data_IF_968390898536
#
_entry.id   IF_968390898536
#
_cell.length_a   1.000
_cell.length_b   1.000
_cell.length_c   1.000
_cell.angle_alpha   90.00
_cell.angle_beta   90.00
_cell.angle_gamma   90.00
#
_symmetry.space_group_name_H-M   'P 1'
#
loop_
_entity.id
_entity.type
_entity.pdbx_description
1 polymer ?
#
# COMPACT_ATOMS: atom_id res chain seq x y z
N UNK A 1 32.91 83.98 -64.44
CA UNK A 1 31.76 83.55 -64.13
C UNK A 1 32.06 81.74 -64.97
N UNK A 2 31.72 80.67 -63.95
CA UNK A 2 32.02 79.11 -64.55
C UNK A 2 30.39 78.26 -63.84
N UNK A 3 29.84 78.12 -64.80
CA UNK A 3 28.62 77.83 -64.36
C UNK A 3 28.84 76.59 -63.68
N UNK A 4 28.64 76.01 -62.70
CA UNK A 4 28.89 74.59 -61.80
C UNK A 4 27.64 73.54 -62.73
N UNK A 5 28.10 72.91 -62.97
CA UNK A 5 27.61 71.63 -64.33
C UNK A 5 25.89 71.43 -63.67
N UNK A 6 24.91 70.53 -63.64
CA UNK A 6 23.66 70.63 -63.33
C UNK A 6 24.17 69.32 -62.65
N UNK A 7 23.41 69.21 -61.38
CA UNK A 7 23.80 67.90 -60.75
C UNK A 7 22.34 67.30 -61.50
N UNK A 8 22.55 66.13 -62.59
CA UNK A 8 21.82 65.37 -63.05
C UNK A 8 21.16 64.88 -62.08
N UNK A 9 19.60 64.90 -62.23
CA UNK A 9 18.57 64.17 -61.41
C UNK A 9 19.03 62.36 -61.46
N UNK A 10 19.51 61.95 -62.80
CA UNK A 10 20.39 60.68 -62.87
C UNK A 10 21.15 60.47 -62.06
N UNK A 11 22.08 60.72 -61.14
CA UNK A 11 22.73 60.81 -60.37
C UNK A 11 22.47 60.47 -58.92
N UNK A 12 21.58 61.07 -58.75
CA UNK A 12 21.00 61.64 -57.40
C UNK A 12 20.14 60.38 -57.28
N UNK A 13 19.41 59.99 -58.31
CA UNK A 13 18.50 58.77 -58.30
C UNK A 13 19.35 57.66 -58.24
N UNK A 14 20.23 57.66 -58.89
CA UNK A 14 21.03 56.01 -58.29
C UNK A 14 21.50 55.92 -57.32
N UNK A 15 22.31 57.27 -56.39
CA UNK A 15 22.47 57.40 -55.24
C UNK A 15 21.43 56.58 -54.47
N UNK A 16 20.15 56.88 -54.14
CA UNK A 16 18.89 57.02 -53.84
C UNK A 16 18.64 55.26 -54.07
N UNK A 17 18.66 54.78 -54.76
CA UNK A 17 18.65 53.40 -55.55
C UNK A 17 19.41 52.81 -54.92
N UNK A 18 20.70 52.88 -54.65
CA UNK A 18 21.84 52.44 -54.06
C UNK A 18 21.64 52.44 -52.59
N UNK A 19 21.30 53.49 -51.80
CA UNK A 19 21.14 53.74 -50.80
C UNK A 19 20.02 52.64 -50.05
N UNK A 20 19.24 53.01 -50.63
CA UNK A 20 17.65 51.64 -50.52
C UNK A 20 18.28 50.22 -50.84
N UNK A 21 19.00 49.87 -51.45
CA UNK A 21 19.60 48.96 -51.76
C UNK A 21 20.27 48.34 -50.40
N UNK A 22 21.37 49.31 -50.38
CA UNK A 22 21.81 48.84 -48.98
C UNK A 22 21.05 49.19 -47.89
N UNK A 23 20.26 49.83 -47.37
CA UNK A 23 18.72 49.63 -46.41
C UNK A 23 17.94 48.53 -46.34
N UNK A 24 17.94 47.56 -47.28
CA UNK A 24 17.80 46.18 -47.56
C UNK A 24 18.49 45.00 -47.27
N UNK A 25 19.59 45.24 -47.51
CA UNK A 25 20.93 44.27 -46.88
C UNK A 25 21.03 44.63 -45.31
N UNK A 26 20.98 45.76 -44.91
CA UNK A 26 21.23 46.49 -43.30
C UNK A 26 19.68 45.39 -42.38
N UNK A 27 18.78 45.54 -43.03
CA UNK A 27 17.00 45.55 -42.35
C UNK A 27 17.49 43.92 -42.65
N UNK A 28 17.71 43.44 -43.58
CA UNK A 28 17.99 41.70 -43.64
C UNK A 28 18.87 41.11 -42.67
N UNK A 29 20.04 41.50 -42.49
CA UNK A 29 20.97 41.23 -41.31
C UNK A 29 20.34 41.85 -39.90
N UNK A 30 19.71 42.73 -39.47
CA UNK A 30 19.18 42.71 -38.35
C UNK A 30 18.41 41.74 -38.35
N UNK A 31 17.52 41.59 -38.85
CA UNK A 31 16.41 40.42 -38.69
C UNK A 31 17.33 39.15 -38.34
N UNK A 32 18.29 38.81 -39.35
CA UNK A 32 18.84 37.47 -38.90
C UNK A 32 19.72 37.47 -37.84
N UNK A 33 20.26 38.89 -37.26
CA UNK A 33 20.59 38.96 -35.58
C UNK A 33 19.82 38.74 -34.89
N UNK A 34 18.44 39.44 -35.19
CA UNK A 34 16.93 39.45 -34.09
C UNK A 34 17.18 37.79 -33.32
N UNK A 35 16.58 37.76 -34.97
CA UNK A 35 16.28 35.67 -34.82
C UNK A 35 17.54 35.31 -34.37
N UNK A 36 19.04 34.96 -34.58
CA UNK A 36 19.69 34.34 -33.92
C UNK A 36 19.85 34.55 -32.32
N UNK A 37 19.77 35.84 -32.05
CA UNK A 37 19.75 36.50 -30.51
C UNK A 37 18.44 35.42 -30.17
N UNK A 38 17.26 35.59 -30.43
CA UNK A 38 16.19 34.77 -29.74
C UNK A 38 16.52 33.98 -29.66
N UNK A 39 16.70 32.46 -30.62
CA UNK A 39 17.68 31.27 -30.76
C UNK A 39 18.25 31.44 -29.05
N UNK A 40 19.75 31.89 -29.12
CA UNK A 40 20.63 31.99 -28.42
C UNK A 40 19.67 31.97 -26.90
N UNK A 41 18.91 33.09 -26.84
CA UNK A 41 18.09 33.67 -25.30
C UNK A 41 17.12 32.03 -25.04
N UNK A 42 16.65 31.85 -26.38
CA UNK A 42 15.47 31.03 -25.97
C UNK A 42 16.63 29.07 -25.54
N UNK A 43 17.44 28.93 -26.06
CA UNK A 43 18.42 28.10 -25.71
C UNK A 43 18.90 28.37 -24.31
N UNK A 44 19.39 29.50 -24.11
CA UNK A 44 20.30 29.93 -22.84
C UNK A 44 19.14 29.74 -21.56
N UNK A 45 17.79 30.11 -21.88
CA UNK A 45 16.66 30.17 -20.73
C UNK A 45 16.11 28.38 -21.03
N UNK A 46 16.27 27.55 -21.79
CA UNK A 46 15.73 26.24 -22.00
C UNK A 46 17.08 25.45 -21.58
N UNK A 47 18.58 26.03 -21.09
CA UNK A 47 19.50 25.16 -20.59
C UNK A 47 19.76 25.41 -19.10
N UNK A 48 19.52 26.91 -18.31
CA UNK A 48 18.88 27.35 -17.45
C UNK A 48 17.49 26.15 -16.43
N UNK A 49 16.90 26.66 -17.45
CA UNK A 49 15.58 25.75 -16.45
C UNK A 49 15.84 24.05 -16.33
N UNK A 50 16.69 23.53 -17.49
CA UNK A 50 17.33 22.35 -17.16
C UNK A 50 18.17 21.83 -16.43
N UNK A 51 19.47 22.74 -15.71
CA UNK A 51 19.92 23.21 -14.80
C UNK A 51 19.09 23.34 -13.55
N UNK A 52 18.59 23.50 -13.52
CA UNK A 52 17.71 24.19 -12.26
C UNK A 52 16.77 22.70 -11.63
N UNK A 53 16.26 22.71 -12.71
CA UNK A 53 15.09 21.03 -12.61
C UNK A 53 16.01 19.84 -12.50
N UNK A 54 17.32 19.72 -12.67
CA UNK A 54 18.35 18.96 -12.48
C UNK A 54 19.08 19.02 -10.92
N UNK A 55 19.25 20.18 -10.47
CA UNK A 55 19.63 20.87 -9.06
C UNK A 55 18.31 20.36 -8.25
N UNK A 56 17.43 20.91 -8.39
CA UNK A 56 16.10 20.14 -7.70
C UNK A 56 16.08 18.73 -7.79
N UNK A 57 15.91 17.89 -8.56
CA UNK A 57 15.82 16.55 -8.91
C UNK A 57 16.97 15.66 -7.65
N UNK A 58 18.02 16.12 -7.72
CA UNK A 58 19.35 15.94 -7.00
C UNK A 58 19.57 16.35 -5.47
N UNK A 59 18.85 17.27 -4.97
CA UNK A 59 18.68 17.84 -3.74
C UNK A 59 17.58 16.51 -2.88
N UNK A 60 16.10 16.77 -3.89
CA UNK A 60 15.28 15.47 -3.30
C UNK A 60 15.88 14.17 -3.72
N UNK A 61 17.05 13.74 -4.57
CA UNK A 61 17.48 12.42 -3.93
C UNK A 61 17.89 12.77 -3.07
N UNK A 62 19.01 13.52 -3.00
CA UNK A 62 20.05 13.52 -1.15
C UNK A 62 19.51 13.78 0.14
N UNK A 63 18.08 14.33 -0.03
CA UNK A 63 17.23 14.10 1.11
C UNK A 63 16.44 13.01 1.18
N UNK A 64 15.82 12.31 0.02
CA UNK A 64 15.50 10.80 0.43
C UNK A 64 16.37 9.64 0.96
N UNK A 65 17.80 9.85 0.34
CA UNK A 65 18.86 9.44 0.77
C UNK A 65 18.82 9.30 2.16
N UNK A 66 19.22 9.93 2.83
CA UNK A 66 19.40 10.64 4.23
C UNK A 66 18.27 10.16 4.93
N UNK A 67 17.03 9.99 4.58
CA UNK A 67 16.52 9.95 5.13
C UNK A 67 16.04 8.24 5.63
N UNK A 68 16.01 8.19 4.15
CA UNK A 68 15.78 6.57 3.82
C UNK A 68 17.33 5.89 5.24
N UNK A 69 18.51 5.93 5.06
CA UNK A 69 19.57 5.58 5.92
C UNK A 69 19.30 5.80 7.36
N UNK A 70 18.91 7.30 7.66
CA UNK A 70 18.22 7.78 8.82
C UNK A 70 17.72 6.40 9.79
N UNK A 71 16.22 6.01 8.85
CA UNK A 71 15.26 4.83 8.84
C UNK A 71 15.30 3.74 9.22
N UNK A 72 17.31 3.33 8.55
CA UNK A 72 17.52 2.24 8.32
C UNK A 72 18.33 1.88 9.65
N UNK A 73 19.34 3.05 9.96
CA UNK A 73 20.05 3.08 11.80
C UNK A 73 19.23 2.52 12.53
N UNK A 74 18.23 3.88 12.30
CA UNK A 74 17.35 3.84 13.45
C UNK A 74 16.57 1.78 13.70
N UNK A 75 16.17 1.44 12.81
CA UNK A 75 15.63 0.02 12.71
C UNK A 75 16.99 -0.53 13.40
N UNK A 76 18.26 -0.74 12.53
CA UNK A 76 18.97 -1.67 13.18
C UNK A 76 19.58 -1.40 14.63
N UNK A 77 19.79 -0.70 15.30
CA UNK A 77 19.97 -0.01 16.71
C UNK A 77 18.34 -0.64 17.37
N UNK A 78 17.69 -0.64 16.99
CA UNK A 78 16.38 -1.58 17.78
C UNK A 78 16.47 -2.74 18.13
N UNK A 79 17.32 -3.39 16.73
CA UNK A 79 17.09 -4.81 16.41
C UNK A 79 17.71 -5.96 17.65
N UNK A 80 18.72 -5.33 18.48
CA UNK A 80 18.57 -6.31 20.10
C UNK A 80 17.77 -5.86 21.21
N UNK A 81 17.45 -4.83 20.62
CA UNK A 81 15.98 -4.84 21.86
C UNK A 81 14.56 -5.90 21.56
N UNK A 82 14.49 -5.99 20.24
CA UNK A 82 13.47 -6.53 19.12
C UNK A 82 13.60 -8.12 19.74
N UNK A 83 14.53 -8.31 19.39
CA UNK A 83 15.28 -10.06 19.43
C UNK A 83 15.38 -10.38 20.73
N UNK A 84 15.66 -9.33 21.86
CA UNK A 84 15.66 -9.73 23.30
C UNK A 84 13.90 -10.46 23.39
N UNK A 85 13.09 -9.32 23.09
CA UNK A 85 12.22 -9.35 23.70
C UNK A 85 11.13 -10.33 22.83
N UNK A 86 11.31 -10.63 21.84
CA UNK A 86 11.01 -11.79 21.61
C UNK A 86 11.29 -13.18 21.82
N UNK A 87 12.91 -13.53 22.21
CA UNK A 87 13.04 -14.36 22.76
C UNK A 87 12.93 -14.65 24.53
N UNK A 88 12.42 -13.22 24.99
CA UNK A 88 11.55 -13.45 26.78
C UNK A 88 10.13 -13.66 26.04
N UNK A 89 9.91 -13.74 25.11
CA UNK A 89 8.00 -14.02 24.69
C UNK A 89 8.02 -15.51 24.38
N UNK A 90 9.12 -16.08 23.45
CA UNK A 90 8.82 -17.16 23.38
C UNK A 90 9.34 -17.91 24.74
N UNK A 91 9.94 -17.52 25.59
CA UNK A 91 10.66 -18.29 26.87
C UNK A 91 9.12 -18.29 27.58
N UNK A 92 8.39 -17.30 27.94
CA UNK A 92 6.94 -17.02 28.61
C UNK A 92 6.02 -18.11 27.52
N UNK A 93 6.23 -18.12 26.36
CA UNK A 93 4.76 -18.86 25.80
C UNK A 93 5.60 -20.93 26.22
N UNK A 94 6.45 -20.92 25.74
CA UNK A 94 6.90 -22.55 26.30
C UNK A 94 6.84 -22.75 27.93
N UNK A 95 7.02 -21.63 29.14
CA UNK A 95 6.55 -22.00 30.52
C UNK A 95 4.83 -21.77 30.49
N UNK A 96 4.31 -21.49 29.58
CA UNK A 96 2.81 -21.32 29.78
C UNK A 96 1.99 -23.15 29.35
N UNK A 97 2.91 -22.87 28.06
CA UNK A 97 2.79 -24.64 27.70
C UNK A 97 3.21 -25.80 28.44
N UNK A 98 4.74 -25.55 29.27
CA UNK A 98 4.84 -26.26 29.90
C UNK A 98 3.47 -26.96 31.28
N UNK A 99 3.48 -25.76 31.83
CA UNK A 99 2.46 -25.50 32.94
C UNK A 99 1.19 -26.04 32.41
N UNK A 100 0.96 -25.89 31.10
CA UNK A 100 -0.72 -26.85 30.95
C UNK A 100 -0.58 -28.03 30.97
N UNK A 101 0.77 -28.35 30.27
CA UNK A 101 0.76 -30.40 30.35
C UNK A 101 0.97 -30.38 31.82
N UNK A 102 1.68 -30.04 32.64
CA UNK A 102 1.56 -30.49 34.09
C UNK A 102 0.34 -29.61 34.87
N UNK A 103 -0.78 -29.36 34.60
CA UNK A 103 -2.18 -29.65 34.70
C UNK A 103 -3.29 -29.47 33.60
N UNK A 104 -3.54 -30.58 33.16
CA UNK A 104 -4.29 -30.54 32.18
C UNK A 104 -6.12 -30.05 32.68
N UNK A 105 -6.61 -29.99 33.78
CA UNK A 105 -7.88 -29.71 34.30
C UNK A 105 -8.06 -28.13 34.16
N UNK A 106 -7.27 -27.56 33.83
CA UNK A 106 -7.41 -26.21 33.92
C UNK A 106 -7.84 -25.94 32.26
N UNK A 107 -8.24 -26.95 31.02
CA UNK A 107 -8.42 -26.96 29.92
C UNK A 107 -10.13 -27.21 29.78
N UNK A 108 -10.81 -26.83 30.98
CA UNK A 108 -12.45 -26.93 30.84
C UNK A 108 -13.10 -25.57 30.71
N UNK A 109 -12.33 -24.83 30.74
CA UNK A 109 -12.66 -22.89 29.89
C UNK A 109 -12.64 -22.94 29.11
N UNK A 110 -13.46 -21.83 28.08
CA UNK A 110 -13.08 -21.10 26.66
C UNK A 110 -12.58 -20.69 26.51
N UNK A 111 -11.57 -19.87 27.73
CA UNK A 111 -10.24 -19.34 27.33
C UNK A 111 -8.99 -20.13 27.16
N UNK A 112 -8.75 -20.82 28.04
CA UNK A 112 -8.31 -22.35 28.09
C UNK A 112 -7.60 -23.13 27.23
N UNK A 113 -9.23 -23.58 26.36
CA UNK A 113 -9.05 -24.17 25.23
C UNK A 113 -8.16 -23.11 23.58
N UNK A 114 -8.85 -22.43 23.87
CA UNK A 114 -8.62 -21.09 22.46
C UNK A 114 -7.03 -20.83 22.83
N UNK A 115 -6.51 -20.69 24.06
CA UNK A 115 -5.11 -20.45 24.09
C UNK A 115 -4.35 -21.85 24.20
N UNK A 116 -4.77 -22.93 24.37
CA UNK A 116 -4.52 -24.19 23.60
C UNK A 116 -4.18 -24.40 22.43
N UNK A 117 -5.28 -24.22 21.51
CA UNK A 117 -4.86 -24.16 20.84
C UNK A 117 -4.36 -23.34 19.57
N UNK A 118 -4.59 -22.14 19.81
CA UNK A 118 -3.19 -21.05 19.49
C UNK A 118 -1.99 -21.12 20.25
N UNK A 119 -1.48 -21.70 21.02
CA UNK A 119 0.30 -22.24 21.58
C UNK A 119 0.62 -23.82 20.68
N UNK A 120 -0.87 -25.05 20.31
CA UNK A 120 -0.33 -25.70 19.24
C UNK A 120 -0.27 -25.00 17.69
N UNK A 121 -0.64 -23.67 17.48
CA UNK A 121 -0.59 -23.60 15.97
C UNK A 121 -2.02 -24.43 15.29
N UNK A 122 -2.53 -24.69 16.07
CA UNK A 122 -3.56 -25.64 15.64
C UNK A 122 -5.00 -25.10 14.68
N UNK A 123 -4.43 -24.37 13.22
CA UNK A 123 -5.61 -23.69 12.48
C UNK A 123 -6.99 -24.22 12.64
N UNK A 124 -6.83 -25.11 12.17
CA UNK A 124 -8.05 -26.33 11.85
C UNK A 124 -9.57 -26.66 13.13
N UNK A 125 -8.50 -27.13 14.30
CA UNK A 125 -9.02 -27.57 15.31
C UNK A 125 -9.44 -25.89 16.06
N UNK A 126 -8.91 -24.89 15.73
CA UNK A 126 -9.34 -23.46 16.22
C UNK A 126 -10.55 -22.89 15.53
N UNK A 127 -10.67 -23.26 14.42
CA UNK A 127 -11.89 -23.31 13.52
C UNK A 127 -12.88 -24.02 13.82
N UNK A 128 -12.56 -25.00 13.87
CA UNK A 128 -13.59 -26.10 14.67
C UNK A 128 -14.17 -25.78 16.23
N UNK A 129 -13.44 -25.22 16.82
CA UNK A 129 -13.64 -24.81 18.23
C UNK A 129 -14.82 -23.74 18.21
N UNK A 130 -14.31 -23.09 17.52
CA UNK A 130 -15.24 -21.56 17.60
C UNK A 130 -16.27 -21.29 16.67
N UNK A 131 -16.91 -22.09 16.07
CA UNK A 131 -17.96 -22.85 15.31
C UNK A 131 -18.70 -23.81 16.13
N UNK A 132 -18.01 -24.17 16.95
CA UNK A 132 -18.82 -25.43 18.25
C UNK A 132 -19.56 -24.52 19.25
N UNK A 133 -18.53 -23.07 19.23
CA UNK A 133 -18.93 -21.75 20.46
C UNK A 133 -19.78 -20.81 19.95
N UNK A 134 -20.40 -20.70 18.35
CA UNK A 134 -20.72 -19.72 18.05
C UNK A 134 -22.19 -19.16 18.59
N UNK A 135 -23.24 -19.43 19.84
CA UNK A 135 -23.71 -19.08 20.84
C UNK A 135 -23.29 -17.81 21.44
N UNK A 136 -22.10 -17.96 21.62
CA UNK A 136 -21.26 -17.51 22.75
C UNK A 136 -20.53 -16.41 22.19
N UNK A 137 -20.48 -16.19 20.70
CA UNK A 137 -19.95 -15.07 19.56
C UNK A 137 -19.53 -13.38 20.73
N UNK A 138 -20.40 -12.98 21.25
CA UNK A 138 -19.40 -12.34 22.19
C UNK A 138 -18.89 -12.37 23.02
N UNK A 139 -18.51 -12.92 23.90
CA UNK A 139 -16.80 -13.16 24.52
C UNK A 139 -16.03 -13.84 24.00
N UNK A 140 -16.56 -14.30 22.95
CA UNK A 140 -15.30 -15.04 21.95
C UNK A 140 -14.50 -13.95 21.34
N UNK A 141 -14.90 -13.44 21.18
CA UNK A 141 -14.25 -12.23 20.52
C UNK A 141 -12.47 -11.52 21.28
N UNK A 142 -13.23 -11.43 22.26
CA UNK A 142 -12.02 -10.97 23.71
C UNK A 142 -11.05 -12.19 23.76
N UNK A 143 -11.93 -12.83 23.77
CA UNK A 143 -11.06 -14.01 24.23
C UNK A 143 -10.06 -15.05 23.19
N UNK A 144 -10.26 -14.79 21.65
CA UNK A 144 -9.78 -14.75 20.39
C UNK A 144 -8.48 -13.60 20.62
N UNK A 145 -8.96 -12.85 20.83
CA UNK A 145 -7.90 -11.97 20.62
C UNK A 145 -6.04 -12.26 21.69
N UNK A 146 -6.77 -12.65 22.58
CA UNK A 146 -6.15 -12.59 23.77
C UNK A 146 -5.13 -14.18 23.55
N UNK A 147 -5.95 -15.19 23.08
CA UNK A 147 -5.25 -16.81 22.41
C UNK A 147 -5.01 -16.01 21.25
N UNK A 148 -4.66 -15.30 20.83
CA UNK A 148 -3.83 -15.22 19.32
C UNK A 148 -2.33 -14.60 19.97
N UNK A 149 -2.68 -13.76 20.96
CA UNK A 149 -1.64 -13.15 21.74
C UNK A 149 -0.87 -14.36 22.17
N UNK A 150 -0.51 -15.44 22.53
CA UNK A 150 -0.43 -16.58 23.34
C UNK A 150 0.11 -17.44 21.77
N UNK A 151 -0.05 -17.11 20.88
CA UNK A 151 0.40 -17.84 19.58
C UNK A 151 1.97 -17.80 19.19
N UNK A 152 2.87 -18.90 18.71
CA UNK A 152 3.97 -18.21 18.56
C UNK A 152 4.11 -17.63 17.13
N UNK A 153 3.35 -17.66 15.99
CA UNK A 153 2.82 -16.64 14.98
C UNK A 153 1.55 -16.54 14.38
N UNK A 154 0.58 -15.85 14.96
CA UNK A 154 -0.66 -15.36 14.84
C UNK A 154 -1.02 -15.02 14.15
N UNK A 155 -0.16 -14.46 12.66
CA UNK A 155 -0.43 -14.01 11.46
C UNK A 155 -0.16 -15.48 10.16
N UNK A 156 0.89 -16.34 10.92
CA UNK A 156 0.62 -17.78 10.11
C UNK A 156 -0.56 -18.62 10.26
N UNK A 157 -1.25 -18.55 11.61
CA UNK A 157 -1.79 -19.30 12.36
C UNK A 157 -3.47 -18.95 11.80
N UNK A 158 -3.69 -17.33 11.66
CA UNK A 158 -4.50 -17.29 10.86
C UNK A 158 -4.74 -17.21 9.17
N UNK A 159 -3.58 -16.89 9.18
CA UNK A 159 -3.64 -17.18 7.12
C UNK A 159 -3.60 -18.64 6.80
N UNK A 160 -2.92 -19.91 7.89
CA UNK A 160 -3.19 -21.06 7.35
C UNK A 160 -4.82 -21.06 7.33
N UNK A 161 -5.75 -21.10 8.65
CA UNK A 161 -7.32 -21.11 8.38
C UNK A 161 -7.83 -20.26 7.48
N UNK A 162 -7.53 -19.25 6.90
CA UNK A 162 -8.18 -18.66 6.04
C UNK A 162 -7.63 -19.66 4.66
N UNK A 163 -6.81 -19.80 4.38
CA UNK A 163 -6.10 -20.17 2.93
C UNK A 163 -7.04 -21.55 3.33
N UNK A 164 -7.38 -22.22 4.04
CA UNK A 164 -7.96 -23.80 4.09
C UNK A 164 -9.75 -22.89 3.73
N UNK A 165 -9.76 -22.20 4.27
CA UNK A 165 -11.19 -21.31 3.96
C UNK A 165 -11.59 -21.33 2.47
N UNK A 166 -10.73 -20.39 1.85
CA UNK A 166 -10.24 -20.01 0.78
C UNK A 166 -10.35 -21.82 -0.84
N UNK A 167 -9.44 -22.48 0.48
CA UNK A 167 -9.26 -23.75 -0.74
C UNK A 167 -10.71 -24.70 -0.56
N UNK A 168 -11.45 -24.37 0.25
CA UNK A 168 -12.77 -25.09 0.39
C UNK A 168 -13.75 -24.62 0.09
N UNK A 169 -14.11 -23.08 -0.52
CA UNK A 169 -14.73 -22.33 -1.50
C UNK A 169 -14.98 -23.07 -3.02
N UNK A 170 -14.03 -23.45 -3.86
CA UNK A 170 -14.22 -24.28 -4.56
C UNK A 170 -14.57 -25.24 -4.41
N UNK A 171 -14.94 -26.24 -3.56
CA UNK A 171 -15.35 -27.43 -2.75
C UNK A 171 -16.82 -27.21 -2.48
N UNK A 172 -17.48 -28.15 -2.95
CA UNK A 172 -19.14 -28.39 -2.49
C UNK A 172 -19.09 -29.13 -1.15
N UNK A 173 -18.08 -28.17 -0.30
CA UNK A 173 -18.21 -29.14 0.60
C UNK A 173 -19.04 -28.04 1.67
N UNK A 174 -19.93 -29.14 2.73
CA UNK A 174 -20.79 -28.48 3.61
C UNK A 174 -20.33 -28.10 4.99
N UNK A 175 -21.16 -27.13 5.81
CA UNK A 175 -20.50 -25.83 7.09
C UNK A 175 -19.60 -25.10 6.47
N UNK A 176 -19.56 -24.60 4.96
CA UNK A 176 -18.66 -23.16 4.92
C UNK A 176 -18.74 -22.06 5.51
N UNK A 177 -20.56 -21.88 5.36
CA UNK A 177 -21.31 -20.94 6.04
C UNK A 177 -20.61 -20.33 7.64
N UNK A 178 -20.36 -21.47 8.06
CA UNK A 178 -20.14 -21.34 9.07
C UNK A 178 -18.09 -21.27 9.58
N UNK A 179 -17.72 -22.17 8.74
CA UNK A 179 -16.30 -22.21 8.43
C UNK A 179 -15.43 -20.10 8.24
N UNK A 180 -16.62 -19.47 7.24
CA UNK A 180 -16.77 -18.12 6.56
C UNK A 180 -16.69 -17.53 8.28
N UNK A 181 -17.58 -17.66 9.31
CA UNK A 181 -18.13 -17.15 10.01
C UNK A 181 -16.57 -16.70 11.02
N UNK A 182 -16.33 -17.90 11.37
CA UNK A 182 -15.26 -18.03 12.11
C UNK A 182 -13.80 -17.72 11.87
N UNK A 183 -13.33 -17.92 10.26
CA UNK A 183 -12.45 -17.09 9.80
C UNK A 183 -12.29 -15.59 9.88
N UNK A 184 -13.33 -15.05 9.44
CA UNK A 184 -13.70 -13.84 9.87
C UNK A 184 -13.87 -12.89 11.22
N UNK A 185 -13.60 -13.99 12.33
CA UNK A 185 -13.92 -13.78 13.61
C UNK A 185 -11.98 -13.46 14.03
N UNK A 186 -11.14 -14.61 13.29
CA UNK A 186 -10.02 -14.82 13.19
C UNK A 186 -9.17 -13.71 13.25
N UNK A 187 -9.69 -12.98 11.67
CA UNK A 187 -9.25 -12.30 10.79
C UNK A 187 -9.50 -10.84 11.54
N UNK A 188 -10.97 -10.83 11.57
CA UNK A 188 -11.02 -9.20 12.53
C UNK A 188 -10.16 -9.48 13.70
N UNK A 189 -9.72 -10.40 14.88
CA UNK A 189 -9.13 -10.46 16.35
C UNK A 189 -7.63 -10.33 15.64
N UNK A 190 -7.13 -10.35 14.52
CA UNK A 190 -5.67 -9.93 14.34
C UNK A 190 -5.74 -9.15 13.99
N UNK A 191 -6.57 -8.28 13.15
CA UNK A 191 -6.28 -6.76 12.44
C UNK A 191 -7.69 -5.84 12.86
N UNK A 192 -7.64 -5.86 14.59
CA UNK A 192 -8.34 -4.67 14.35
C UNK A 192 -8.45 -3.27 14.54
N UNK A 193 -9.45 -2.14 14.01
CA UNK A 193 -9.62 -1.27 13.17
C UNK A 193 -8.77 -0.59 13.75
N UNK A 194 -8.45 -0.73 15.55
CA UNK A 194 -7.54 0.59 16.01
C UNK A 194 -5.88 0.27 15.53
N UNK A 195 -5.62 -0.80 14.86
CA UNK A 195 -3.96 -1.14 14.45
C UNK A 195 -3.87 -0.63 12.91
N UNK A 196 -4.82 -0.28 12.32
CA UNK A 196 -5.00 0.11 10.55
C UNK A 196 -4.01 1.64 10.64
N UNK A 197 -4.11 2.69 11.79
CA UNK A 197 -4.02 4.32 11.58
C UNK A 197 -2.27 4.30 12.14
N UNK A 198 -1.87 3.44 12.80
CA UNK A 198 -0.70 3.70 13.84
C UNK A 198 0.80 3.07 12.90
N UNK A 199 0.76 2.95 11.69
CA UNK A 199 1.85 1.75 11.00
C UNK A 199 2.60 3.03 10.36
N UNK A 200 2.78 4.01 10.53
CA UNK A 200 3.82 4.85 9.88
C UNK A 200 5.26 4.94 11.06
N UNK A 201 5.71 4.08 10.37
CA UNK A 201 7.69 3.74 10.76
C UNK A 201 7.83 2.67 11.51
N UNK A 202 6.79 1.79 11.78
CA UNK A 202 7.37 0.36 12.35
C UNK A 202 6.91 -0.30 10.87
N UNK A 203 8.06 -1.36 10.72
CA UNK A 203 7.83 -2.28 9.91
C UNK A 203 6.78 -3.36 10.24
N UNK A 204 6.57 -4.46 9.08
CA UNK A 204 5.72 -5.28 9.24
C UNK A 204 5.84 -6.35 10.38
N UNK A 205 4.82 -6.25 11.09
CA UNK A 205 4.54 -7.64 12.26
C UNK A 205 4.89 -8.60 11.75
N UNK A 206 4.76 -9.22 10.53
CA UNK A 206 5.09 -10.71 10.10
C UNK A 206 6.25 -10.56 9.22
N UNK A 207 6.60 -11.74 9.52
CA UNK A 207 7.60 -12.31 7.90
C UNK A 207 7.44 -11.45 6.42
N UNK A 208 8.56 -11.13 5.67
CA UNK A 208 8.25 -11.43 3.77
C UNK A 208 7.49 -12.61 3.29
N UNK A 209 7.90 -13.45 4.44
CA UNK A 209 7.40 -14.68 3.35
C UNK A 209 6.36 -15.10 3.64
N UNK A 210 5.54 -14.75 5.18
CA UNK A 210 3.72 -14.80 4.93
C UNK A 210 3.32 -13.61 4.43
N UNK A 211 3.91 -12.17 4.22
CA UNK A 211 3.24 -11.19 3.25
C UNK A 211 3.18 -11.53 2.21
N UNK A 212 4.01 -12.43 1.83
CA UNK A 212 4.28 -12.50 -0.16
C UNK A 212 2.63 -14.14 -0.20
N UNK A 213 2.65 -15.12 0.73
CA UNK A 213 1.42 -16.37 0.86
C UNK A 213 0.47 -15.70 1.41
N UNK A 214 0.50 -14.31 2.08
CA UNK A 214 -1.02 -13.84 2.16
C UNK A 214 -1.95 -13.11 0.81
N UNK A 215 -0.26 -12.47 -0.07
CA UNK A 215 -1.25 -12.05 -1.03
C UNK A 215 -1.17 -13.23 -2.27
N UNK A 216 -0.47 -14.29 -2.30
CA UNK A 216 -1.35 -15.58 -2.83
C UNK A 216 -2.50 -15.98 -2.78
N UNK A 217 -2.44 -16.27 -1.44
CA UNK A 217 -4.11 -17.11 -0.93
C UNK A 217 -4.94 -15.76 -1.30
N UNK A 218 -4.89 -13.87 -1.10
CA UNK A 218 -6.17 -13.52 -1.43
C UNK A 218 -6.12 -13.05 -3.17
N UNK A 219 -5.03 -13.19 -4.07
CA UNK A 219 -5.02 -13.33 -5.33
C UNK A 219 -5.98 -14.41 -6.01
N UNK A 220 -5.60 -15.80 -5.18
CA UNK A 220 -6.32 -16.97 -5.46
C UNK A 220 -7.95 -16.44 -5.17
N UNK A 221 -7.99 -15.99 -4.18
CA UNK A 221 -9.64 -15.86 -3.56
C UNK A 221 -10.22 -14.55 -4.54
N UNK A 222 -9.26 -13.98 -4.79
CA UNK A 222 -9.82 -12.56 -5.76
C UNK A 222 -10.56 -13.46 -7.42
N UNK A 223 -9.14 -14.17 -8.45
CA UNK A 223 -9.31 -15.33 -9.04
C UNK A 223 -10.74 -16.07 -9.37
N UNK A 224 -11.46 -16.77 -7.80
CA UNK A 224 -12.82 -17.19 -7.61
C UNK A 224 -14.08 -16.39 -8.14
N UNK A 225 -13.68 -14.72 -7.42
CA UNK A 225 -15.15 -13.84 -7.18
C UNK A 225 -15.28 -13.97 -8.76
N UNK A 226 -14.05 -13.37 -9.50
CA UNK A 226 -14.30 -13.44 -11.21
C UNK A 226 -15.02 -14.43 -12.05
N UNK A 227 -15.29 -15.58 -11.04
CA UNK A 227 -15.46 -16.86 -12.11
C UNK A 227 -16.84 -17.71 -11.47
N UNK A 228 -17.25 -17.20 -10.37
CA UNK A 228 -18.43 -17.57 -9.77
C UNK A 228 -19.85 -16.85 -10.72
N UNK A 229 -20.63 -17.60 -10.31
CA UNK A 229 -22.15 -16.74 -10.66
C UNK A 229 -22.71 -16.35 -8.87
N UNK A 230 -22.34 -17.43 -8.27
CA UNK A 230 -22.81 -16.18 -6.79
C UNK A 230 -21.97 -15.29 -6.39
N UNK A 231 -22.22 -14.14 -6.44
CA UNK A 231 -21.33 -12.93 -5.88
C UNK A 231 -20.71 -13.03 -4.15
N UNK A 232 -19.49 -12.17 -4.27
CA UNK A 232 -19.06 -12.60 -3.00
C UNK A 232 -20.54 -11.68 -1.68
N UNK A 233 -20.39 -12.69 -0.67
CA UNK A 233 -21.50 -12.57 0.16
C UNK A 233 -20.76 -11.42 0.83
N UNK A 234 -21.70 -9.92 1.79
CA UNK A 234 -21.39 -9.05 2.49
C UNK A 234 -20.18 -9.48 3.58
N UNK A 235 -20.18 -10.49 4.27
CA UNK A 235 -19.16 -11.07 5.31
C UNK A 235 -18.07 -11.34 4.60
N UNK A 236 -18.02 -11.95 2.92
CA UNK A 236 -16.65 -12.04 2.51
C UNK A 236 -15.92 -10.74 1.88
N UNK A 237 -16.98 -9.73 1.35
CA UNK A 237 -16.13 -8.94 1.48
C UNK A 237 -15.54 -7.99 2.51
N UNK A 238 -16.17 -8.18 3.46
CA UNK A 238 -15.14 -7.41 4.74
C UNK A 238 -14.49 -8.26 4.72
N UNK A 239 -14.36 -9.32 5.28
CA UNK A 239 -12.94 -10.34 5.50
C UNK A 239 -11.81 -10.20 4.53
N UNK A 240 -12.71 -10.11 3.07
CA UNK A 240 -11.02 -10.32 2.24
C UNK A 240 -10.48 -8.64 2.10
N UNK A 241 -11.67 -7.27 2.52
CA UNK A 241 -10.60 -6.33 2.74
C UNK A 241 -9.82 -6.05 3.46
N UNK A 242 -9.97 -6.90 5.13
CA UNK A 242 -9.66 -7.27 6.87
C UNK A 242 -8.17 -7.72 5.96
N UNK A 243 -7.91 -8.47 5.13
CA UNK A 243 -6.94 -9.31 4.78
C UNK A 243 -6.17 -8.55 3.85
N UNK A 244 -6.62 -7.56 2.86
CA UNK A 244 -6.17 -6.40 2.02
C UNK A 244 -5.40 -5.55 3.13
N UNK A 245 -6.35 -4.93 3.79
CA UNK A 245 -5.71 -3.75 4.61
C UNK A 245 -4.60 -4.28 5.43
N UNK A 246 -4.87 -5.89 6.46
CA UNK A 246 -4.10 -6.47 7.80
C UNK A 246 -2.71 -6.39 7.01
N UNK A 247 -2.99 -7.35 5.84
CA UNK A 247 -1.40 -7.55 5.43
C UNK A 247 -0.59 -6.70 4.31
N UNK A 248 -1.13 -5.47 4.32
CA UNK A 248 -0.66 -4.15 3.77
C UNK A 248 -0.74 -4.65 2.48
N UNK A 249 -1.66 -5.23 1.87
CA UNK A 249 -1.21 -5.58 0.38
C UNK A 249 -2.19 -4.82 -0.84
N UNK A 250 -2.26 -3.32 -0.73
CA UNK A 250 -3.44 -2.42 -1.51
C UNK A 250 -2.69 -2.44 -2.33
N UNK A 251 -1.67 -2.23 -2.43
CA UNK A 251 -0.55 -1.98 -3.39
C UNK A 251 -0.44 -2.98 -4.99
N UNK A 252 -1.07 -4.67 -4.64
CA UNK A 252 -1.16 -5.35 -5.33
C UNK A 252 -2.27 -5.08 -6.12
N UNK A 253 -3.50 -4.60 -5.89
CA UNK A 253 -4.83 -4.93 -6.23
C UNK A 253 -5.21 -3.55 -7.16
N UNK A 254 -5.81 -3.26 -8.15
CA UNK A 254 -6.29 -2.43 -8.96
C UNK A 254 -6.96 -1.35 -7.81
N UNK A 255 -6.99 -0.42 -7.91
CA UNK A 255 -7.65 1.02 -6.95
C UNK A 255 -9.07 0.76 -7.68
N UNK A 256 -9.30 0.63 -8.86
CA UNK A 256 -11.10 0.68 -9.17
C UNK A 256 -11.75 -0.49 -8.37
N UNK A 257 -11.16 -1.79 -8.95
CA UNK A 257 -11.44 -2.99 -7.93
C UNK A 257 -11.73 -2.77 -7.01
N UNK A 258 -10.94 -2.25 -5.50
CA UNK A 258 -11.46 -2.04 -4.52
C UNK A 258 -11.88 -0.68 -4.00
N UNK A 259 -12.40 0.12 -4.91
CA UNK A 259 -13.31 1.01 -4.56
C UNK A 259 -14.33 0.63 -5.19
N UNK A 260 -15.04 -0.03 -5.96
CA UNK A 260 -15.89 -1.24 -6.30
C UNK A 260 -16.28 -1.78 -5.18
N UNK A 261 -15.40 -3.01 -4.95
CA UNK A 261 -15.83 -3.60 -3.54
C UNK A 261 -16.34 -2.70 -2.68
N UNK A 262 -15.98 -1.84 -2.45
CA UNK A 262 -16.10 -0.81 -1.30
C UNK A 262 -17.84 -0.23 -1.11
N UNK A 263 -17.72 -0.24 -2.42
CA UNK A 263 -19.10 0.75 -2.66
C UNK A 263 -20.31 0.08 -2.84
N UNK A 264 -20.12 -1.58 -3.58
CA UNK A 264 -21.03 -2.43 -3.57
C UNK A 264 -21.47 -3.35 -1.87
N UNK A 265 -21.11 -3.00 -1.33
CA UNK A 265 -21.29 -3.34 0.39
C UNK A 265 -20.74 -1.61 1.18
N UNK A 266 -21.48 -1.11 0.98
CA UNK A 266 -20.88 0.45 1.60
C UNK A 266 -22.38 0.08 2.96
N UNK A 267 -23.52 -0.20 2.63
CA UNK A 267 -24.02 -0.16 3.78
C UNK A 267 -23.56 -1.08 4.98
N UNK A 268 -22.14 -1.77 5.13
CA UNK A 268 -21.93 -2.56 6.24
C UNK A 268 -21.21 -0.90 7.31
N UNK A 269 -21.59 -1.51 8.58
CA UNK A 269 -20.39 -0.63 9.42
C UNK A 269 -18.92 -0.69 9.42
N UNK A 270 -18.71 -1.70 8.95
CA UNK A 270 -16.80 -1.42 9.07
C UNK A 270 -16.33 -1.32 7.86
N UNK A 271 -16.83 -1.00 6.53
CA UNK A 271 -16.67 -0.33 5.35
C UNK A 271 -16.00 0.41 5.53
N UNK A 272 -16.48 1.83 5.72
CA UNK A 272 -16.35 3.14 6.61
C UNK A 272 -14.43 2.94 6.55
N UNK A 273 -14.52 2.38 7.39
CA UNK A 273 -13.39 1.90 8.20
C UNK A 273 -12.28 1.55 7.54
N UNK A 274 -12.44 0.19 6.83
CA UNK A 274 -12.04 0.22 5.84
C UNK A 274 -11.66 0.85 4.50
N UNK A 275 -12.65 1.43 4.65
CA UNK A 275 -12.43 2.55 2.83
C UNK A 275 -11.32 3.72 3.36
N UNK A 276 -10.99 4.15 4.72
CA UNK A 276 -10.24 5.05 5.37
C UNK A 276 -9.08 4.46 5.02
N UNK A 277 -8.85 3.00 5.81
CA UNK A 277 -7.40 2.40 5.70
C UNK A 277 -7.24 2.19 4.65
N UNK A 278 -7.67 2.05 3.59
CA UNK A 278 -7.50 2.02 2.01
C UNK A 278 -6.56 3.09 1.55
N UNK A 279 -7.15 4.58 2.32
CA UNK A 279 -6.97 5.60 1.60
C UNK A 279 -7.97 6.32 0.42
N UNK A 280 -9.23 5.96 0.84
CA UNK A 280 -10.44 6.62 -0.04
C UNK A 280 -11.62 7.34 0.42
N UNK A 281 -10.69 7.83 1.81
CA UNK A 281 -11.79 8.77 2.16
C UNK A 281 -12.15 9.96 1.51
N UNK A 282 -11.39 10.70 0.40
CA UNK A 282 -11.66 11.86 -0.27
C UNK A 282 -12.17 11.48 -1.65
N UNK A 283 -11.62 10.73 -1.64
CA UNK A 283 -12.30 9.74 -3.49
C UNK A 283 -13.23 8.44 -3.39
N UNK A 284 -14.58 8.98 -2.60
CA UNK A 284 -15.66 8.23 -2.39
C UNK A 284 -17.06 9.19 -2.54
N UNK A 285 -16.88 10.32 -3.26
CA UNK A 285 -18.08 10.78 -3.67
C UNK A 285 -18.20 11.33 -4.81
#
# INVERSE_FOLDING_TARGET
MSTAPPISADRVQKFIEDLEAQKKIVSKCTELFTTLTNHFTSLQNSLSQKSQSLDAKFLSLSSKFSQTLDSLSQRESSLPDRESAAAAHIETLKEAAFAEFKDPKGSAQLSDTLKSLARRMDSAGLVKFIVSKRKESVPLRAEISVALSEAVDPHRLVLEAFEDFVSQKSGKTLGLTDKRWACGMLVHALFPESSWKEKKGKGPEFSRNIGERAAEVVDRWKGQLDGEKEGLTPGEAVMFLHMVVGFELKERFDEGFLRKLVLDFSSRRDMAKLAAALGFDDKMG
#
